data_IF_627123479571
#
_entry.id   IF_627123479571
#
_cell.length_a   1.000
_cell.length_b   1.000
_cell.length_c   1.000
_cell.angle_alpha   90.00
_cell.angle_beta   90.00
_cell.angle_gamma   90.00
#
_symmetry.space_group_name_H-M   'P 1'
#
loop_
_entity.id
_entity.type
_entity.pdbx_description
1 polymer ?
#
# COMPACT_ATOMS: atom_id res chain seq x y z
N UNK A 1 -26.66 -9.79 7.02
CA UNK A 1 -25.68 -8.84 6.42
C UNK A 1 -24.46 -9.58 6.26
N UNK A 2 -24.13 -10.54 4.70
CA UNK A 2 -22.94 -10.65 4.42
C UNK A 2 -22.18 -10.12 5.17
N UNK A 3 -21.28 -10.37 5.84
CA UNK A 3 -19.78 -9.75 6.54
C UNK A 3 -18.85 -10.41 5.43
N UNK A 4 -18.64 -9.43 4.26
CA UNK A 4 -17.60 -9.83 3.38
C UNK A 4 -15.94 -9.58 4.43
N UNK A 5 -15.45 -10.63 4.54
CA UNK A 5 -14.30 -11.00 5.11
C UNK A 5 -13.30 -10.09 4.93
N UNK A 6 -12.81 -9.04 5.67
CA UNK A 6 -11.77 -8.08 5.45
C UNK A 6 -10.41 -8.54 5.11
N UNK A 7 -9.79 -7.82 4.40
CA UNK A 7 -8.29 -8.33 3.86
C UNK A 7 -7.62 -8.64 5.00
N UNK A 8 -7.13 -9.43 5.22
CA UNK A 8 -5.30 -9.37 6.34
C UNK A 8 -4.30 -8.19 5.99
N UNK A 9 -3.43 -7.80 6.28
CA UNK A 9 -2.71 -7.06 6.24
C UNK A 9 -1.94 -7.90 4.75
N UNK A 10 -1.87 -9.35 5.04
CA UNK A 10 -1.00 -10.05 4.66
C UNK A 10 -1.28 -10.16 2.97
N UNK A 11 -2.87 -10.49 3.03
CA UNK A 11 -3.68 -10.15 1.48
C UNK A 11 -3.17 -8.80 0.77
N UNK A 12 -3.52 -7.66 1.19
CA UNK A 12 -3.38 -6.41 1.17
C UNK A 12 -2.21 -6.35 0.01
N UNK A 13 -0.64 -6.93 1.28
CA UNK A 13 0.39 -7.02 0.67
C UNK A 13 1.00 -7.78 -0.76
N UNK A 14 -0.12 -8.96 -0.68
CA UNK A 14 0.04 -10.00 -1.66
C UNK A 14 -0.69 -9.27 -3.23
N UNK A 15 -1.57 -8.49 -2.81
CA UNK A 15 -2.31 -8.03 -3.87
C UNK A 15 -1.89 -6.91 -4.48
N UNK A 16 -0.98 -6.12 -4.00
CA UNK A 16 -0.54 -4.88 -4.20
C UNK A 16 1.09 -5.46 -4.99
N UNK A 17 1.72 -6.40 -4.67
CA UNK A 17 2.85 -6.95 -5.06
C UNK A 17 2.31 -7.96 -6.21
N UNK A 18 1.04 -8.48 -6.63
CA UNK A 18 0.58 -8.80 -7.59
C UNK A 18 0.60 -8.37 -9.03
N UNK A 19 -0.38 -7.04 -8.46
CA UNK A 19 -0.27 -5.49 -9.74
C UNK A 19 1.03 -4.78 -9.99
N UNK A 20 1.81 -4.90 -8.94
CA UNK A 20 3.48 -4.20 -9.28
C UNK A 20 4.17 -5.76 -10.29
N UNK A 21 3.66 -6.37 -10.12
CA UNK A 21 4.41 -7.59 -10.78
C UNK A 21 4.11 -7.38 -11.93
N UNK A 22 2.79 -7.68 -12.45
CA UNK A 22 2.10 -7.77 -13.60
C UNK A 22 2.55 -6.34 -14.35
N UNK A 23 2.80 -5.14 -14.09
CA UNK A 23 3.64 -4.27 -14.83
C UNK A 23 4.59 -4.29 -14.76
N UNK A 24 5.79 -4.81 -14.24
CA UNK A 24 6.99 -5.12 -14.57
C UNK A 24 7.03 -6.11 -15.89
N UNK A 25 6.21 -7.34 -16.02
CA UNK A 25 5.50 -7.97 -17.22
C UNK A 25 5.17 -7.22 -18.17
N UNK A 26 4.22 -6.19 -17.92
CA UNK A 26 4.27 -5.62 -19.40
C UNK A 26 5.27 -4.88 -20.04
N UNK A 27 5.93 -4.26 -18.96
CA UNK A 27 7.07 -3.16 -19.63
C UNK A 27 8.06 -4.61 -20.36
N UNK A 28 8.63 -5.25 -19.43
CA UNK A 28 9.25 -6.27 -20.08
C UNK A 28 8.93 -7.04 -21.67
N UNK A 29 7.38 -7.10 -21.72
CA UNK A 29 7.20 -7.38 -22.78
C UNK A 29 6.76 -6.10 -23.90
N UNK A 30 6.71 -5.02 -23.66
CA UNK A 30 6.43 -4.00 -24.38
C UNK A 30 8.15 -3.39 -24.71
N UNK A 31 9.07 -3.26 -24.08
CA UNK A 31 10.52 -3.60 -24.38
C UNK A 31 11.23 -4.66 -25.50
N UNK A 32 10.74 -5.56 -25.28
CA UNK A 32 11.18 -6.42 -26.12
C UNK A 32 10.22 -6.33 -27.57
N UNK A 33 9.15 -6.12 -27.95
CA UNK A 33 8.40 -5.48 -29.04
C UNK A 33 8.91 -4.45 -29.97
N UNK A 34 8.91 -3.16 -29.16
CA UNK A 34 9.55 -1.93 -29.36
C UNK A 34 10.72 -1.76 -29.86
N UNK A 35 12.06 -2.48 -29.13
CA UNK A 35 13.60 -2.17 -28.73
C UNK A 35 13.64 -0.69 -27.84
N UNK A 36 12.50 -0.58 -27.31
CA UNK A 36 12.62 0.94 -26.43
C UNK A 36 12.97 0.43 -25.31
N UNK A 37 13.73 1.04 -24.08
CA UNK A 37 13.97 0.62 -22.64
C UNK A 37 12.85 1.56 -22.08
N UNK A 38 11.88 1.38 -21.04
CA UNK A 38 11.52 2.38 -19.94
C UNK A 38 12.44 2.62 -19.08
N UNK A 39 12.58 4.25 -19.11
CA UNK A 39 13.15 4.92 -17.58
C UNK A 39 12.53 4.21 -16.42
N UNK A 40 13.10 3.80 -15.77
CA UNK A 40 12.89 3.09 -14.31
C UNK A 40 12.94 4.17 -13.15
N UNK A 41 11.78 4.97 -12.70
CA UNK A 41 11.00 5.75 -12.33
C UNK A 41 9.84 5.50 -11.07
N UNK A 42 9.61 4.37 -10.69
CA UNK A 42 8.68 3.73 -9.75
C UNK A 42 7.24 4.07 -10.72
N UNK A 43 7.18 3.95 -11.72
CA UNK A 43 5.75 3.67 -12.56
C UNK A 43 4.91 2.58 -11.98
N UNK A 44 5.41 0.98 -11.21
CA UNK A 44 5.24 -0.06 -11.43
C UNK A 44 4.34 -0.05 -9.72
N UNK A 45 4.65 1.17 -8.96
CA UNK A 45 4.49 1.54 -7.28
C UNK A 45 2.69 2.21 -7.94
N UNK A 46 3.11 3.31 -8.46
CA UNK A 46 2.45 4.32 -9.01
C UNK A 46 0.94 3.49 -9.70
N UNK A 47 1.02 2.44 -10.64
CA UNK A 47 0.21 1.65 -11.47
C UNK A 47 -0.64 0.77 -10.26
N UNK A 48 0.01 -0.16 -9.41
CA UNK A 48 -0.12 -0.71 -8.29
C UNK A 48 -1.18 0.13 -7.43
N UNK A 49 -0.98 1.31 -7.42
CA UNK A 49 -1.75 1.99 -6.07
C UNK A 49 -3.22 2.36 -7.29
N UNK A 50 -2.78 2.54 -8.84
CA UNK A 50 -4.02 3.00 -9.52
C UNK A 50 -5.01 1.63 -9.80
N UNK A 51 -4.27 0.55 -9.56
CA UNK A 51 -5.50 -0.76 -9.79
C UNK A 51 -6.46 -0.72 -8.20
N UNK A 52 -6.12 -0.11 -6.98
CA UNK A 52 -6.81 0.05 -6.23
C UNK A 52 -7.32 1.26 -6.00
N UNK A 53 -7.28 2.14 -6.73
CA UNK A 53 -7.84 3.41 -6.32
C UNK A 53 -9.29 3.57 -5.99
N UNK A 54 -10.23 2.63 -6.60
CA UNK A 54 -11.76 1.91 -6.27
C UNK A 54 -12.39 0.98 -5.49
N UNK A 55 -11.25 0.64 -4.78
CA UNK A 55 -11.49 -0.53 -3.84
C UNK A 55 -12.02 -0.07 -2.65
N UNK A 56 -13.58 -0.51 -2.28
CA UNK A 56 -13.64 -0.22 -1.43
C UNK A 56 -13.52 -1.02 0.11
N UNK A 57 -12.21 -0.74 0.33
CA UNK A 57 -11.35 -0.67 1.70
C UNK A 57 -12.45 -0.24 2.98
N UNK A 58 -12.33 -0.76 4.14
CA UNK A 58 -12.65 -0.40 5.35
C UNK A 58 -11.58 0.35 5.85
N UNK A 59 -11.59 1.17 6.95
CA UNK A 59 -10.83 2.06 7.43
C UNK A 59 -9.63 0.86 7.98
N UNK A 60 -9.22 0.04 8.36
CA UNK A 60 -7.89 -0.43 8.66
C UNK A 60 -7.16 -1.24 7.74
N UNK A 61 -8.47 -1.55 6.23
CA UNK A 61 -7.33 -1.84 4.97
C UNK A 61 -6.83 -0.60 4.33
N UNK A 62 -7.56 0.02 4.67
CA UNK A 62 -7.11 1.66 4.14
C UNK A 62 -6.04 1.93 4.63
N UNK A 63 -5.49 2.36 5.94
CA UNK A 63 -4.61 2.60 6.81
C UNK A 63 -3.16 1.26 6.36
N UNK A 64 -3.67 0.05 5.95
CA UNK A 64 -2.57 -1.51 5.78
C UNK A 64 -2.25 -0.77 4.20
N UNK A 65 -3.45 -0.76 3.62
CA UNK A 65 -2.85 0.17 1.88
C UNK A 65 -1.86 1.10 1.50
N UNK A 66 -2.02 1.95 2.58
CA UNK A 66 -1.44 3.42 2.51
C UNK A 66 0.21 2.95 3.29
N UNK A 67 0.27 2.22 4.42
CA UNK A 67 1.49 1.90 5.19
C UNK A 67 2.52 1.23 4.21
N UNK A 68 1.86 0.06 3.38
CA UNK A 68 2.47 -0.95 2.13
C UNK A 68 2.75 0.09 1.17
N UNK A 69 2.23 0.61 0.38
CA UNK A 69 3.06 1.46 0.04
C UNK A 69 3.91 2.82 0.22
N UNK A 70 3.65 3.16 1.16
CA UNK A 70 4.93 3.61 1.59
C UNK A 70 6.44 3.01 1.97
N UNK A 71 6.35 1.94 2.51
CA UNK A 71 7.46 0.60 2.47
C UNK A 71 7.09 0.57 1.21
N UNK A 72 6.77 0.15 -0.03
CA UNK A 72 7.05 -0.43 -0.84
C UNK A 72 8.00 0.91 -1.97
N UNK A 73 7.69 2.09 -1.82
CA UNK A 73 8.27 3.60 -1.79
C UNK A 73 9.88 3.54 -1.35
N UNK A 74 9.94 3.27 -0.19
CA UNK A 74 10.96 3.05 0.77
C UNK A 74 12.23 4.24 0.58
N UNK A 75 11.42 5.85 0.23
CA UNK A 75 11.73 7.21 0.15
C UNK A 75 12.53 7.34 -1.34
N UNK A 76 12.02 6.19 -2.44
CA UNK A 76 12.56 6.56 -3.62
C UNK A 76 11.39 7.33 -4.07
N UNK A 77 10.26 7.63 -3.88
CA UNK A 77 9.24 9.08 -5.06
C UNK A 77 9.52 10.24 -4.81
N UNK A 78 8.64 10.85 -5.69
CA UNK A 78 8.83 12.20 -5.09
C UNK A 78 7.95 12.72 -3.97
N UNK A 79 8.47 13.52 -3.08
CA UNK A 79 8.64 13.96 -1.87
C UNK A 79 7.07 14.72 -1.43
N UNK A 80 6.34 14.87 -3.04
CA UNK A 80 4.58 15.34 -3.07
C UNK A 80 4.07 13.78 -3.05
N UNK A 81 4.40 12.91 -3.20
CA UNK A 81 3.53 11.26 -2.97
C UNK A 81 4.06 11.10 -1.73
N UNK A 82 4.69 10.81 -0.89
CA UNK A 82 5.14 10.44 0.18
C UNK A 82 4.11 11.31 0.90
N UNK A 83 3.96 12.95 1.10
CA UNK A 83 3.46 13.62 1.76
C UNK A 83 2.08 13.27 1.73
N UNK A 84 1.55 13.05 0.65
CA UNK A 84 0.09 13.11 0.47
C UNK A 84 -0.15 11.42 1.20
N UNK A 85 0.61 10.40 1.20
CA UNK A 85 0.05 9.40 1.54
C UNK A 85 0.32 9.58 2.92
N UNK A 86 1.33 10.00 3.90
CA UNK A 86 0.88 10.25 4.87
C UNK A 86 0.10 11.06 5.59
N UNK A 87 -0.28 12.28 5.09
CA UNK A 87 -1.68 12.99 5.27
C UNK A 87 -2.35 11.93 5.37
N UNK A 88 -2.70 10.99 4.12
CA UNK A 88 -4.27 10.21 4.31
C UNK A 88 -4.35 9.43 5.47
N UNK A 89 -2.67 8.72 5.91
CA UNK A 89 -2.73 7.74 6.86
C UNK A 89 -3.38 8.83 8.01
N UNK A 90 -2.56 10.08 8.32
CA UNK A 90 -2.74 10.75 9.64
C UNK A 90 -4.53 11.03 9.65
N UNK A 91 -5.23 11.06 8.39
CA UNK A 91 -6.38 11.76 7.95
C UNK A 91 -7.55 10.46 9.34
N UNK A 92 -6.95 9.14 8.47
CA UNK A 92 -7.35 7.89 8.88
C UNK A 92 -7.34 7.51 10.49
N UNK A 93 -6.35 7.82 11.15
CA UNK A 93 -6.21 7.89 12.55
C UNK A 93 -6.77 8.68 13.78
N UNK A 94 -6.77 9.80 12.58
CA UNK A 94 -7.31 11.01 13.45
C UNK A 94 -9.23 10.59 13.49
N UNK A 95 -9.89 10.06 12.08
CA UNK A 95 -10.94 9.00 12.64
C UNK A 95 -11.51 8.34 13.17
N UNK A 96 -10.46 7.50 13.75
CA UNK A 96 -10.98 6.20 14.12
C UNK A 96 -9.13 6.30 14.71
N UNK A 97 -8.94 6.17 16.42
CA UNK A 97 -7.33 5.84 16.81
C UNK A 97 -6.94 4.68 16.32
N UNK A 98 -5.85 4.58 16.56
CA UNK A 98 -4.79 3.38 15.81
C UNK A 98 -5.30 1.95 16.89
N UNK A 99 -5.77 2.41 18.11
CA UNK A 99 -6.19 1.08 19.14
C UNK A 99 -7.12 0.40 18.61
N UNK A 100 -8.31 1.57 18.42
CA UNK A 100 -9.88 0.99 17.43
C UNK A 100 -9.49 0.40 16.46
N UNK A 101 -8.72 0.82 15.71
CA UNK A 101 -8.42 0.19 13.95
C UNK A 101 -7.85 -0.93 14.60
N UNK A 102 -7.15 -1.56 15.25
CA UNK A 102 -6.14 -2.52 15.34
C UNK A 102 -7.02 -3.61 16.32
N UNK A 103 -8.48 -3.36 17.05
CA UNK A 103 -8.23 -4.27 18.25
C UNK A 103 -8.82 -5.52 17.65
N UNK A 104 -9.68 -5.69 16.39
CA UNK A 104 -10.31 -6.77 16.10
C UNK A 104 -9.12 -7.86 14.75
N UNK A 105 -8.04 -7.14 14.75
CA UNK A 105 -6.64 -8.02 13.89
C UNK A 105 -6.35 -9.10 14.33
N UNK A 106 -5.94 -10.18 13.97
CA UNK A 106 -4.76 -10.48 14.52
C UNK A 106 -3.57 -10.73 15.12
N UNK A 107 -2.76 -10.82 16.32
CA UNK A 107 -1.82 -10.33 17.26
C UNK A 107 -0.40 -10.63 15.83
N UNK A 108 -0.41 -11.57 14.82
CA UNK A 108 0.33 -11.59 14.00
C UNK A 108 0.36 -10.50 13.07
N UNK A 109 -0.64 -10.25 12.85
CA UNK A 109 -1.22 -9.12 11.96
C UNK A 109 -1.13 -7.76 12.66
N UNK A 110 -1.12 -7.26 13.43
CA UNK A 110 -0.76 -6.22 14.59
C UNK A 110 0.95 -5.76 14.71
N UNK A 111 1.35 -7.27 14.54
CA UNK A 111 2.90 -7.21 14.94
C UNK A 111 3.41 -7.04 13.18
N UNK A 112 3.12 -6.93 12.85
CA UNK A 112 3.40 -6.71 11.33
C UNK A 112 3.65 -5.47 10.63
N UNK A 113 1.89 -5.05 10.75
CA UNK A 113 1.77 -3.55 10.61
C UNK A 113 2.07 -2.71 11.73
N UNK A 114 2.15 -2.44 12.91
CA UNK A 114 2.99 -2.09 14.07
C UNK A 114 4.51 -1.46 13.66
N UNK A 115 5.06 -2.95 13.46
CA UNK A 115 6.76 -2.81 12.89
C UNK A 115 6.84 -1.81 11.79
N UNK A 116 6.16 -2.27 10.61
CA UNK A 116 5.96 -1.12 9.16
C UNK A 116 5.94 0.31 9.65
N UNK A 117 4.69 0.53 10.51
CA UNK A 117 4.71 1.57 11.04
C UNK A 117 5.33 2.64 11.83
N UNK A 118 6.22 1.85 12.31
CA UNK A 118 7.69 2.16 13.21
C UNK A 118 8.84 2.63 12.53
N UNK A 119 8.87 1.78 11.64
CA UNK A 119 10.17 1.83 10.29
C UNK A 119 9.84 2.91 9.81
N UNK A 120 8.50 3.67 9.06
CA UNK A 120 7.87 4.30 8.89
C UNK A 120 8.09 6.16 9.77
N UNK A 121 8.01 5.86 10.77
CA UNK A 121 8.06 6.78 11.62
C UNK A 121 6.28 7.26 11.99
N UNK A 122 5.62 6.42 11.57
CA UNK A 122 4.07 6.93 11.86
C UNK A 122 3.79 6.65 13.29
N UNK A 123 4.46 6.32 14.51
CA UNK A 123 4.19 5.93 15.82
C UNK A 123 5.12 6.76 16.82
N UNK A 124 4.81 7.38 17.59
CA UNK A 124 5.18 8.24 18.49
C UNK A 124 5.99 7.07 19.52
#
# INVERSE_FOLDING_TARGET
MMDEERMTYSEIREMILGCFYDCCRNILSTNKKTGEKSSYDGLEIGYAAYQCENTPFSPIEKLMFKVFLLILMAGREPGEVEDNIRNSIALIINEAPLDVLIEDISDKEKNDLLYDMELLGLLE
#
